data_IF_742876268352
#
_entry.id   IF_742876268352
#
_cell.length_a   1.000
_cell.length_b   1.000
_cell.length_c   1.000
_cell.angle_alpha   90.00
_cell.angle_beta   90.00
_cell.angle_gamma   90.00
#
_symmetry.space_group_name_H-M   'P 1'
#
loop_
_entity.id
_entity.type
_entity.pdbx_description
1 polymer ?
#
# COMPACT_ATOMS: atom_id res chain seq x y z
N UNK A 1 -17.71 24.09 -25.34
CA UNK A 1 -16.52 23.90 -25.51
C UNK A 1 -15.20 24.81 -26.28
N UNK A 2 -16.48 25.28 -27.47
CA UNK A 2 -15.25 25.96 -28.11
C UNK A 2 -15.32 27.62 -27.63
N UNK A 3 -16.20 27.83 -26.95
CA UNK A 3 -15.58 29.38 -26.48
C UNK A 3 -14.55 28.95 -25.31
N UNK A 4 -14.12 27.89 -24.44
CA UNK A 4 -13.44 27.82 -23.74
C UNK A 4 -11.97 27.63 -24.28
N UNK A 5 -11.62 26.88 -25.34
CA UNK A 5 -10.80 27.14 -26.15
C UNK A 5 -10.29 28.17 -27.01
N UNK A 6 -11.48 28.69 -27.63
CA UNK A 6 -11.27 29.98 -28.17
C UNK A 6 -10.54 31.32 -26.96
N UNK A 7 -10.95 31.18 -25.58
CA UNK A 7 -10.31 31.97 -24.03
C UNK A 7 -8.66 31.58 -23.94
N UNK A 8 -9.11 30.14 -24.47
CA UNK A 8 -7.23 29.93 -23.79
C UNK A 8 -6.16 29.40 -24.64
N UNK A 9 -6.85 29.45 -25.96
CA UNK A 9 -5.73 29.43 -26.75
C UNK A 9 -4.33 30.19 -27.16
N UNK A 10 -4.68 31.66 -26.85
CA UNK A 10 -2.98 32.25 -27.23
C UNK A 10 -1.85 31.47 -25.91
N UNK A 11 -2.73 31.22 -24.96
CA UNK A 11 -2.08 30.55 -23.48
C UNK A 11 -1.01 29.09 -24.15
N UNK A 12 -2.05 28.48 -24.84
CA UNK A 12 -1.80 27.01 -24.66
C UNK A 12 -0.85 27.05 -26.32
N UNK A 13 -1.25 28.00 -27.71
CA UNK A 13 -0.12 27.84 -28.83
C UNK A 13 1.09 28.79 -27.96
N UNK A 14 1.25 29.68 -27.18
CA UNK A 14 2.06 29.98 -27.03
C UNK A 14 3.25 28.98 -25.69
N UNK A 15 2.58 27.78 -25.57
CA UNK A 15 3.21 26.58 -24.97
C UNK A 15 3.38 25.59 -25.33
N UNK A 16 3.14 25.60 -27.02
CA UNK A 16 3.70 24.85 -28.37
C UNK A 16 2.27 23.64 -28.29
N UNK A 17 1.15 24.04 -27.91
CA UNK A 17 0.09 23.13 -27.19
C UNK A 17 -1.16 23.53 -28.12
N UNK A 18 -1.62 22.33 -29.09
CA UNK A 18 -2.81 22.61 -29.95
C UNK A 18 -4.01 21.46 -29.71
N UNK A 19 -5.06 21.82 -29.51
CA UNK A 19 -6.20 21.50 -29.27
C UNK A 19 -6.30 19.85 -29.59
N UNK A 20 -6.59 18.95 -28.87
CA UNK A 20 -6.69 17.50 -29.02
C UNK A 20 -7.98 17.22 -29.68
N UNK A 21 -8.06 16.99 -31.19
CA UNK A 21 -9.28 16.67 -31.79
C UNK A 21 -9.65 15.45 -31.83
N UNK A 22 -8.57 14.26 -31.32
CA UNK A 22 -9.35 12.98 -31.37
C UNK A 22 -10.15 12.81 -29.69
N UNK A 23 -9.61 13.86 -28.83
CA UNK A 23 -10.32 13.41 -28.12
C UNK A 23 -11.50 14.88 -27.54
N UNK A 24 -12.26 15.10 -28.58
CA UNK A 24 -12.57 16.47 -29.06
C UNK A 24 -14.43 16.49 -28.49
N UNK A 25 -14.60 15.21 -28.13
CA UNK A 25 -16.16 14.90 -27.31
C UNK A 25 -16.36 14.53 -25.71
N UNK A 26 -14.84 15.04 -25.21
CA UNK A 26 -14.55 14.81 -24.18
C UNK A 26 -14.31 15.79 -23.50
N UNK A 27 -14.32 17.08 -23.47
CA UNK A 27 -13.70 17.92 -23.34
C UNK A 27 -12.98 18.93 -23.88
N UNK A 28 -12.41 20.14 -23.63
CA UNK A 28 -10.92 21.10 -23.38
C UNK A 28 -9.96 20.41 -23.33
N UNK A 29 -9.67 19.95 -24.04
CA UNK A 29 -8.13 18.96 -24.30
C UNK A 29 -7.08 19.53 -25.33
N UNK A 30 -6.02 19.52 -24.73
CA UNK A 30 -4.63 20.33 -25.36
C UNK A 30 -3.64 18.97 -25.39
N UNK A 31 -3.00 19.21 -26.48
CA UNK A 31 -1.28 18.03 -26.79
C UNK A 31 -0.79 18.75 -27.31
N UNK A 32 0.83 18.73 -27.03
CA UNK A 32 2.03 19.69 -27.72
C UNK A 32 1.83 18.87 -28.99
N UNK A 33 2.30 19.55 -29.91
CA UNK A 33 2.43 19.88 -31.60
C UNK A 33 3.82 18.97 -31.47
N UNK A 34 4.93 19.05 -30.64
CA UNK A 34 6.00 18.38 -30.50
C UNK A 34 6.00 17.44 -29.42
N UNK A 35 5.99 16.16 -29.52
CA UNK A 35 5.49 15.49 -28.76
C UNK A 35 6.69 14.65 -27.58
N UNK A 36 7.97 15.63 -27.96
CA UNK A 36 9.18 15.65 -27.03
C UNK A 36 8.74 17.11 -26.29
N UNK A 37 8.03 17.89 -26.08
CA UNK A 37 7.77 18.71 -25.18
C UNK A 37 6.66 18.35 -24.31
N UNK A 38 6.36 17.07 -24.30
CA UNK A 38 5.52 16.48 -23.51
C UNK A 38 6.08 16.23 -22.02
N UNK A 39 6.50 16.43 -20.91
CA UNK A 39 7.07 16.40 -19.95
C UNK A 39 6.63 14.95 -18.99
N UNK A 40 5.12 14.90 -19.61
CA UNK A 40 4.63 13.53 -19.01
C UNK A 40 5.07 12.25 -19.59
N UNK A 41 4.88 12.52 -20.60
CA UNK A 41 5.09 11.02 -21.74
C UNK A 41 7.03 11.12 -21.72
N UNK A 42 7.89 11.90 -21.86
CA UNK A 42 9.26 11.93 -21.62
C UNK A 42 9.80 10.97 -20.17
N UNK A 43 8.65 11.53 -19.10
CA UNK A 43 9.06 10.70 -18.00
C UNK A 43 8.37 9.05 -17.78
N UNK A 44 7.55 9.50 -18.65
CA UNK A 44 7.10 7.87 -18.60
C UNK A 44 8.13 6.88 -19.73
N UNK A 45 8.46 6.83 -20.45
CA UNK A 45 10.16 6.87 -21.26
C UNK A 45 10.88 6.25 -20.47
N UNK A 46 11.52 7.62 -20.33
CA UNK A 46 12.27 7.66 -18.76
C UNK A 46 12.57 6.53 -17.56
N UNK A 47 11.07 6.40 -17.09
CA UNK A 47 10.74 5.78 -16.40
C UNK A 47 10.74 3.86 -16.97
N UNK A 48 10.56 3.71 -18.44
CA UNK A 48 10.66 2.74 -18.88
C UNK A 48 11.98 2.39 -18.90
N UNK A 49 13.12 3.10 -19.42
CA UNK A 49 14.47 2.81 -19.60
C UNK A 49 14.98 2.12 -18.60
N UNK A 50 14.52 2.93 -17.47
CA UNK A 50 15.61 2.68 -16.05
C UNK A 50 15.01 0.81 -15.20
N UNK A 51 14.08 0.50 -16.34
CA UNK A 51 13.68 -0.90 -15.74
C UNK A 51 14.90 -2.07 -15.76
N UNK A 52 14.93 -2.89 -15.34
CA UNK A 52 15.22 -3.95 -15.31
C UNK A 52 15.35 -4.55 -16.43
N UNK A 53 14.48 -4.52 -17.19
CA UNK A 53 13.79 -4.87 -18.89
C UNK A 53 13.91 -3.58 -19.25
N UNK A 54 14.59 -3.25 -19.53
CA UNK A 54 14.40 -1.45 -19.94
C UNK A 54 13.80 -1.74 -21.42
N UNK A 55 12.69 -0.77 -22.08
CA UNK A 55 12.28 -0.93 -23.11
C UNK A 55 12.00 1.14 -23.46
N UNK A 56 11.59 1.41 -24.53
CA UNK A 56 11.77 2.65 -25.11
C UNK A 56 10.39 2.80 -25.93
N UNK A 57 9.40 3.43 -24.48
CA UNK A 57 8.09 3.41 -25.40
C UNK A 57 7.46 4.24 -24.07
N UNK A 58 6.40 5.12 -24.25
CA UNK A 58 5.63 6.17 -23.26
C UNK A 58 4.61 4.90 -22.76
N UNK A 59 4.42 3.63 -23.20
CA UNK A 59 3.41 2.91 -22.87
C UNK A 59 3.90 1.35 -21.54
N UNK A 60 3.06 1.59 -20.52
CA UNK A 60 2.87 0.94 -19.48
C UNK A 60 2.70 -0.79 -20.04
N UNK A 61 3.26 -1.29 -19.59
CA UNK A 61 2.79 -3.16 -19.49
C UNK A 61 1.52 -2.76 -19.53
N UNK A 62 0.33 -3.91 -20.16
CA UNK A 62 -1.02 -4.25 -20.37
C UNK A 62 -1.07 -5.43 -19.47
N UNK A 63 -2.30 -6.22 -18.69
CA UNK A 63 -2.50 -7.25 -17.66
C UNK A 63 -2.18 -8.30 -19.10
N UNK A 64 -2.20 -8.27 -20.40
CA UNK A 64 -1.61 -9.53 -21.13
C UNK A 64 0.14 -10.15 -20.89
N UNK A 65 0.35 -8.71 -21.47
CA UNK A 65 1.81 -8.35 -21.22
C UNK A 65 2.60 -9.04 -20.29
N UNK A 66 1.87 -8.31 -18.47
CA UNK A 66 2.30 -8.74 -17.05
C UNK A 66 2.04 -10.13 -17.18
N UNK A 67 0.54 -10.65 -17.10
CA UNK A 67 0.37 -12.09 -17.14
C UNK A 67 1.08 -13.21 -17.87
N UNK A 68 1.84 -12.87 -18.87
CA UNK A 68 1.97 -13.97 -19.70
C UNK A 68 3.94 -13.79 -19.40
N UNK A 69 4.06 -12.74 -18.71
CA UNK A 69 5.85 -12.21 -18.44
C UNK A 69 6.59 -12.01 -19.08
N UNK A 70 6.09 -11.21 -20.44
CA UNK A 70 6.52 -10.67 -21.63
C UNK A 70 6.97 -9.64 -21.40
N UNK A 71 8.64 -8.98 -21.87
CA UNK A 71 9.04 -7.83 -21.94
C UNK A 71 9.59 -7.17 -23.48
N UNK A 72 8.99 -6.32 -23.35
CA UNK A 72 9.38 -5.27 -24.64
C UNK A 72 11.03 -5.44 -25.33
N UNK A 73 11.26 -5.36 -26.49
CA UNK A 73 12.51 -5.96 -27.10
C UNK A 73 13.13 -7.22 -26.32
N UNK A 74 12.21 -8.41 -25.87
CA UNK A 74 13.27 -9.15 -25.05
C UNK A 74 12.42 -10.65 -25.81
N UNK A 75 13.29 -11.35 -26.47
CA UNK A 75 12.67 -13.06 -26.42
C UNK A 75 12.57 -13.83 -25.60
N UNK A 76 11.19 -14.54 -25.17
CA UNK A 76 11.06 -15.32 -23.90
C UNK A 76 11.29 -16.73 -24.51
N UNK A 77 11.72 -17.50 -23.83
CA UNK A 77 12.02 -18.83 -24.37
C UNK A 77 12.04 -19.50 -22.61
N UNK A 78 11.41 -20.95 -22.85
CA UNK A 78 11.26 -21.78 -21.70
C UNK A 78 12.95 -22.56 -21.64
N UNK A 79 13.53 -22.69 -20.86
CA UNK A 79 14.42 -23.09 -19.94
C UNK A 79 14.36 -24.28 -18.93
N UNK A 80 13.46 -24.40 -19.06
CA UNK A 80 13.18 -24.93 -17.57
C UNK A 80 13.59 -26.83 -17.51
N UNK A 81 13.84 -27.05 -18.86
CA UNK A 81 14.44 -28.67 -18.64
C UNK A 81 15.99 -28.17 -18.23
N UNK A 82 16.72 -27.40 -18.63
CA UNK A 82 18.12 -27.33 -18.42
C UNK A 82 18.36 -26.98 -16.30
N UNK A 83 17.10 -27.06 -15.54
CA UNK A 83 16.85 -27.01 -14.38
C UNK A 83 16.38 -27.59 -13.54
N UNK A 84 16.29 -28.91 -14.29
CA UNK A 84 15.37 -30.40 -13.56
C UNK A 84 16.52 -31.07 -12.35
N UNK A 85 17.55 -30.86 -13.17
CA UNK A 85 18.25 -31.32 -11.73
C UNK A 85 18.44 -30.89 -10.81
N UNK A 86 18.26 -29.32 -10.63
CA UNK A 86 17.60 -28.82 -9.20
C UNK A 86 16.74 -28.36 -8.85
N UNK A 87 15.60 -29.35 -9.58
CA UNK A 87 13.86 -29.26 -8.81
C UNK A 87 13.05 -28.59 -9.86
N UNK A 88 13.71 -27.94 -10.59
CA UNK A 88 13.07 -27.14 -11.47
C UNK A 88 11.74 -28.44 -12.38
N UNK A 89 10.46 -27.86 -12.75
CA UNK A 89 9.55 -29.02 -13.69
C UNK A 89 8.14 -28.51 -13.51
N UNK A 90 7.44 -28.49 -14.23
CA UNK A 90 5.78 -28.32 -14.21
C UNK A 90 5.34 -29.01 -13.21
N UNK A 91 5.64 -30.54 -12.55
CA UNK A 91 5.25 -31.26 -11.63
C UNK A 91 5.02 -30.45 -10.32
N UNK A 92 6.26 -29.72 -10.72
CA UNK A 92 6.91 -28.85 -8.90
C UNK A 92 6.27 -27.53 -9.14
N UNK A 93 5.37 -27.33 -10.06
CA UNK A 93 5.40 -25.56 -10.26
C UNK A 93 6.30 -24.79 -10.26
N UNK A 94 7.53 -25.53 -10.97
CA UNK A 94 8.98 -24.21 -10.81
C UNK A 94 9.30 -24.32 -12.10
N UNK A 95 9.08 -22.81 -12.78
CA UNK A 95 9.46 -22.92 -14.21
C UNK A 95 10.92 -22.09 -14.31
N UNK A 96 11.81 -21.89 -15.27
CA UNK A 96 12.72 -21.06 -15.35
C UNK A 96 12.46 -20.44 -16.59
N UNK A 97 12.69 -19.37 -17.20
CA UNK A 97 12.26 -18.40 -18.27
C UNK A 97 13.62 -18.19 -18.87
N UNK A 98 14.49 -17.87 -20.11
CA UNK A 98 15.15 -17.20 -20.64
C UNK A 98 14.45 -16.19 -21.08
N UNK A 99 15.25 -15.01 -21.29
CA UNK A 99 15.06 -13.51 -22.05
C UNK A 99 15.98 -13.10 -22.34
N UNK A 100 16.23 -13.17 -24.30
CA UNK A 100 17.08 -12.87 -24.94
C UNK A 100 16.54 -11.77 -25.30
N UNK A 101 17.70 -10.55 -25.88
CA UNK A 101 17.23 -8.83 -25.93
C UNK A 101 17.60 -8.79 -27.69
N UNK A 102 16.11 -8.43 -28.17
CA UNK A 102 15.54 -8.30 -29.49
C UNK A 102 15.69 -7.18 -29.66
N UNK A 103 16.14 -6.29 -30.79
CA UNK A 103 15.88 -4.95 -31.38
C UNK A 103 17.44 -4.29 -30.87
N UNK A 104 17.59 -3.19 -31.40
CA UNK A 104 18.59 -2.04 -31.12
C UNK A 104 18.76 -1.56 -29.72
N UNK A 105 17.61 -0.97 -28.93
CA UNK A 105 17.51 -0.74 -27.66
C UNK A 105 17.88 -1.68 -26.52
N UNK A 106 17.07 -2.77 -26.70
CA UNK A 106 17.41 -3.57 -25.88
C UNK A 106 19.21 -4.38 -25.26
N UNK A 107 19.39 -4.65 -26.80
CA UNK A 107 20.57 -5.43 -26.98
C UNK A 107 21.86 -3.73 -26.32
N UNK A 108 21.12 -2.69 -26.17
CA UNK A 108 22.50 -1.45 -26.15
C UNK A 108 22.40 -1.54 -24.71
N UNK A 109 21.34 -1.88 -23.88
CA UNK A 109 21.00 -1.83 -22.34
C UNK A 109 21.48 -3.44 -21.88
N UNK A 110 21.28 -4.30 -21.99
CA UNK A 110 21.32 -5.39 -21.55
C UNK A 110 22.41 -6.17 -22.38
N UNK A 111 23.39 -7.00 -22.10
CA UNK A 111 24.30 -7.54 -22.66
C UNK A 111 24.34 -9.18 -22.24
N UNK A 112 23.86 -10.45 -23.41
CA UNK A 112 23.51 -11.57 -22.81
C UNK A 112 22.13 -11.61 -22.11
N UNK A 113 21.82 -13.03 -22.18
CA UNK A 113 20.66 -13.60 -21.58
C UNK A 113 20.22 -12.85 -19.96
N UNK A 114 19.00 -13.11 -19.92
CA UNK A 114 18.45 -13.09 -18.30
C UNK A 114 17.59 -14.59 -17.79
N UNK A 115 18.03 -15.27 -16.98
CA UNK A 115 17.06 -15.95 -16.17
C UNK A 115 15.92 -15.79 -14.91
N UNK A 116 14.89 -16.00 -15.13
CA UNK A 116 13.84 -15.78 -14.40
C UNK A 116 13.30 -17.23 -13.86
N UNK A 117 13.42 -17.10 -12.17
CA UNK A 117 12.75 -18.50 -12.17
C UNK A 117 10.79 -18.16 -11.75
N UNK A 118 9.99 -18.98 -11.98
CA UNK A 118 8.89 -18.25 -11.31
C UNK A 118 8.19 -20.09 -10.77
N UNK A 119 7.63 -19.40 -9.75
CA UNK A 119 7.03 -20.38 -8.87
C UNK A 119 5.74 -20.41 -9.08
N UNK A 120 4.73 -20.99 -9.09
CA UNK A 120 3.42 -21.06 -9.04
C UNK A 120 3.15 -21.43 -7.47
N UNK A 121 2.79 -20.76 -7.02
CA UNK A 121 2.22 -20.76 -5.38
C UNK A 121 1.10 -22.19 -5.06
N UNK A 122 0.32 -22.28 -6.23
CA UNK A 122 -0.82 -23.03 -6.06
C UNK A 122 -0.16 -24.50 -5.81
N UNK A 123 1.51 -24.70 -6.47
CA UNK A 123 1.35 -26.16 -6.45
C UNK A 123 2.22 -26.18 -4.66
N UNK A 124 1.75 -27.15 -4.25
CA UNK A 124 2.46 -27.13 -2.85
C UNK A 124 3.78 -27.67 -2.87
N UNK A 125 4.15 -29.13 -3.73
CA UNK A 125 5.44 -29.22 -4.02
C UNK A 125 6.49 -28.21 -4.26
N UNK A 126 5.67 -27.53 -5.15
CA UNK A 126 7.02 -25.75 -5.63
C UNK A 126 6.93 -24.92 -4.49
N UNK A 127 6.03 -25.24 -3.79
CA UNK A 127 5.87 -23.90 -2.67
C UNK A 127 7.22 -24.51 -1.66
N UNK A 128 7.11 -25.96 -1.11
CA UNK A 128 7.65 -26.55 -0.18
C UNK A 128 8.95 -26.54 -0.59
N UNK A 129 9.77 -26.83 -2.07
CA UNK A 129 10.59 -26.68 -2.95
C UNK A 129 11.34 -25.95 -3.25
N UNK A 130 11.33 -24.91 -3.43
CA UNK A 130 11.76 -23.54 -4.56
C UNK A 130 12.69 -23.10 -3.69
N UNK A 131 12.80 -23.18 -2.34
CA UNK A 131 13.80 -22.93 -1.58
C UNK A 131 15.36 -23.50 -2.04
N UNK A 132 15.16 -24.69 -2.04
CA UNK A 132 15.94 -25.45 -2.35
C UNK A 132 16.38 -25.74 -3.70
N UNK A 133 15.62 -25.12 -4.43
CA UNK A 133 15.86 -25.07 -6.14
C UNK A 133 16.57 -23.61 -6.05
N UNK A 134 16.61 -22.90 -5.39
CA UNK A 134 17.01 -21.57 -5.69
C UNK A 134 18.45 -21.68 -5.01
N UNK A 135 18.90 -22.40 -3.68
CA UNK A 135 20.02 -22.75 -3.07
C UNK A 135 21.13 -23.77 -4.24
N UNK A 136 20.32 -24.62 -4.58
CA UNK A 136 21.05 -25.88 -5.57
C UNK A 136 21.05 -24.94 -6.59
N UNK A 137 20.66 -24.20 -7.10
CA UNK A 137 21.28 -23.69 -8.59
C UNK A 137 22.44 -22.19 -8.69
N UNK A 138 22.10 -21.64 -7.68
CA UNK A 138 23.24 -20.90 -7.12
C UNK A 138 24.63 -21.90 -6.63
N UNK A 139 24.44 -22.51 -5.97
CA UNK A 139 25.02 -23.64 -5.87
C UNK A 139 26.31 -24.23 -7.05
N UNK A 140 25.45 -24.46 -8.36
CA UNK A 140 25.98 -24.32 -9.34
C UNK A 140 26.56 -23.46 -10.14
N UNK A 141 26.11 -22.42 -10.06
CA UNK A 141 26.86 -21.55 -10.33
C UNK A 141 25.88 -20.84 -11.15
N UNK A 142 24.63 -21.33 -10.99
CA UNK A 142 23.79 -21.11 -12.34
C UNK A 142 22.83 -19.55 -11.88
N UNK A 143 23.54 -18.56 -12.50
CA UNK A 143 23.02 -17.12 -11.99
C UNK A 143 21.44 -16.78 -12.48
N UNK A 144 20.46 -17.12 -11.81
CA UNK A 144 18.99 -16.36 -11.42
C UNK A 144 19.40 -14.65 -11.58
N UNK A 145 18.32 -14.10 -12.78
CA UNK A 145 18.51 -12.87 -13.17
C UNK A 145 17.48 -12.18 -12.06
N UNK A 146 16.01 -13.20 -11.99
CA UNK A 146 15.21 -12.68 -10.61
C UNK A 146 13.67 -13.46 -10.50
N UNK A 147 13.01 -13.47 -9.91
CA UNK A 147 12.28 -14.29 -9.14
C UNK A 147 10.81 -13.67 -9.85
N UNK A 148 9.82 -14.68 -10.04
CA UNK A 148 8.34 -14.28 -9.92
C UNK A 148 8.06 -15.49 -8.77
N UNK A 149 6.87 -14.88 -7.67
CA UNK A 149 6.14 -16.04 -7.19
C UNK A 149 4.35 -15.06 -7.57
N UNK A 150 4.04 -16.47 -8.22
CA UNK A 150 2.55 -16.66 -8.89
C UNK A 150 1.91 -17.21 -7.64
N UNK A 151 0.26 -16.47 -7.58
CA UNK A 151 -0.28 -16.96 -7.11
C UNK A 151 -0.22 -17.10 -5.26
N UNK A 152 -0.37 -16.02 -5.14
CA UNK A 152 0.32 -15.82 -3.17
C UNK A 152 -1.31 -15.79 -2.50
N UNK A 153 -1.21 -16.77 -1.94
CA UNK A 153 -2.56 -16.73 -1.09
C UNK A 153 -3.95 -17.12 -2.34
N UNK A 154 -3.38 -17.78 -2.62
CA UNK A 154 -5.09 -18.40 -4.10
C UNK A 154 -5.77 -19.02 -3.21
N UNK A 155 -4.66 -20.21 -2.99
CA UNK A 155 -5.34 -21.16 -1.93
C UNK A 155 -5.27 -21.37 -0.67
N UNK A 156 -4.96 -20.62 0.50
CA UNK A 156 -5.16 -20.05 1.56
C UNK A 156 -5.05 -18.76 1.82
N UNK A 157 -6.09 -17.48 1.69
CA UNK A 157 -5.73 -16.12 1.47
C UNK A 157 -4.71 -15.79 3.02
N UNK A 158 -4.31 -16.78 4.35
CA UNK A 158 -3.76 -16.90 5.25
C UNK A 158 -1.98 -17.17 4.93
N UNK A 159 -1.80 -17.71 3.50
CA UNK A 159 -0.85 -18.44 3.42
C UNK A 159 0.67 -17.50 3.22
N UNK A 160 1.28 -18.16 4.23
CA UNK A 160 2.96 -17.68 5.14
C UNK A 160 4.18 -17.16 3.92
N UNK A 161 4.22 -16.56 3.37
CA UNK A 161 5.44 -16.02 2.55
C UNK A 161 6.82 -15.26 3.38
N UNK A 162 5.99 -15.12 4.30
CA UNK A 162 7.51 -14.24 5.14
C UNK A 162 8.44 -15.25 5.02
N UNK A 163 8.52 -16.87 5.16
CA UNK A 163 9.77 -17.54 5.06
C UNK A 163 10.36 -17.67 4.02
N UNK A 164 9.78 -17.59 2.60
CA UNK A 164 10.50 -17.82 1.40
C UNK A 164 11.14 -16.28 1.22
N UNK A 165 10.49 -15.48 1.02
CA UNK A 165 11.35 -14.34 1.22
C UNK A 165 12.43 -14.01 1.84
N UNK A 166 11.92 -14.24 3.36
CA UNK A 166 13.23 -13.65 4.04
C UNK A 166 14.66 -14.71 3.28
N UNK A 167 14.10 -15.96 2.79
CA UNK A 167 15.39 -17.00 2.83
C UNK A 167 15.55 -16.78 1.28
N UNK A 168 15.04 -16.05 0.31
CA UNK A 168 15.50 -15.36 -0.90
C UNK A 168 16.88 -14.69 -0.95
N UNK A 169 17.84 -15.00 -2.16
CA UNK A 169 19.15 -14.53 -2.16
C UNK A 169 18.91 -12.85 -1.45
N UNK A 170 20.00 -12.59 -0.47
CA UNK A 170 20.36 -11.21 -0.03
C UNK A 170 20.39 -9.82 -0.95
N UNK A 171 21.07 -10.21 -2.64
CA UNK A 171 20.65 -9.32 -3.98
C UNK A 171 19.48 -9.80 -4.36
N UNK A 172 18.63 -9.54 -5.39
CA UNK A 172 18.08 -9.76 -6.00
C UNK A 172 17.46 -8.72 -7.06
N UNK A 173 18.20 -8.65 -8.45
CA UNK A 173 18.20 -7.89 -9.58
C UNK A 173 16.86 -7.96 -10.04
N UNK A 174 15.68 -8.75 -10.08
CA UNK A 174 14.11 -8.83 -10.45
C UNK A 174 13.27 -9.68 -9.57
N UNK A 175 12.44 -8.53 -8.56
CA UNK A 175 11.50 -9.71 -7.82
C UNK A 175 9.76 -9.24 -8.65
N UNK A 176 8.94 -10.19 -8.29
CA UNK A 176 7.93 -10.11 -9.04
C UNK A 176 6.42 -10.43 -8.19
N UNK A 177 5.69 -9.87 -7.64
CA UNK A 177 4.89 -11.20 -6.57
C UNK A 177 3.38 -10.85 -7.21
N UNK A 178 3.06 -11.72 -7.50
CA UNK A 178 0.86 -11.91 -7.80
C UNK A 178 0.36 -12.56 -6.51
N UNK A 179 -0.23 -11.09 -6.01
CA UNK A 179 -1.07 -11.61 -4.69
C UNK A 179 -2.07 -11.88 -5.40
N UNK A 180 -3.09 -13.21 -4.81
CA UNK A 180 -4.59 -13.25 -4.56
C UNK A 180 -5.37 -12.80 -3.66
N UNK A 181 -4.28 -12.86 -2.73
CA UNK A 181 -5.33 -12.56 -1.05
C UNK A 181 -4.78 -11.05 -0.74
N UNK A 182 -5.32 -9.87 -0.09
CA UNK A 182 -5.07 -8.91 0.17
C UNK A 182 -4.44 -8.74 1.32
N UNK A 183 -3.63 -9.75 1.89
CA UNK A 183 -2.62 -9.57 3.15
C UNK A 183 -1.22 -9.95 2.47
N UNK A 184 -0.52 -8.82 2.71
CA UNK A 184 0.75 -8.13 2.28
C UNK A 184 1.61 -8.49 3.00
N UNK A 185 1.41 -8.75 4.66
CA UNK A 185 2.48 -8.96 5.74
C UNK A 185 3.57 -9.57 5.48
N UNK A 186 3.44 -10.77 4.55
CA UNK A 186 4.79 -11.57 4.16
C UNK A 186 5.58 -10.59 3.50
N UNK A 187 5.46 -9.46 2.78
CA UNK A 187 6.48 -8.75 2.65
C UNK A 187 7.64 -8.56 4.04
N UNK A 188 7.41 -8.53 5.28
CA UNK A 188 8.11 -8.27 6.30
C UNK A 188 9.47 -9.45 5.78
N UNK A 189 9.47 -10.38 4.92
CA UNK A 189 10.84 -11.04 4.53
C UNK A 189 11.79 -10.18 3.41
N UNK A 190 11.01 -9.26 3.01
CA UNK A 190 12.00 -8.58 1.98
C UNK A 190 12.74 -7.60 2.68
N UNK A 191 13.00 -7.14 4.34
CA UNK A 191 13.40 -5.99 5.14
C UNK A 191 14.50 -6.05 4.99
N UNK A 192 15.34 -7.26 5.33
CA UNK A 192 16.83 -7.06 4.74
C UNK A 192 17.17 -7.28 3.18
N UNK A 193 16.55 -7.50 2.38
CA UNK A 193 16.71 -7.61 0.82
C UNK A 193 17.40 -6.79 -0.06
N UNK A 194 17.96 -6.73 -0.81
CA UNK A 194 18.92 -5.37 -1.72
C UNK A 194 17.79 -6.02 -2.99
N UNK A 195 16.72 -5.16 -3.60
CA UNK A 195 16.37 -5.57 -4.39
C UNK A 195 16.29 -4.14 -5.62
N UNK A 196 16.85 -4.48 -6.54
CA UNK A 196 17.09 -3.50 -8.28
C UNK A 196 15.76 -3.32 -8.57
N UNK A 197 14.16 -4.12 -8.45
CA UNK A 197 13.49 -4.07 -9.15
C UNK A 197 12.14 -4.67 -8.65
N UNK A 198 11.12 -4.36 -8.36
CA UNK A 198 9.90 -4.99 -7.45
C UNK A 198 8.41 -4.46 -8.52
N UNK A 199 8.07 -5.74 -8.48
CA UNK A 199 6.73 -5.67 -9.19
C UNK A 199 5.80 -6.43 -8.91
N UNK A 200 4.78 -5.79 -7.63
CA UNK A 200 3.53 -5.90 -6.66
C UNK A 200 2.11 -5.63 -7.56
N UNK A 201 1.78 -7.02 -7.62
CA UNK A 201 0.60 -7.26 -9.16
C UNK A 201 -0.45 -8.06 -8.06
N UNK A 202 -1.92 -8.13 -8.60
CA UNK A 202 -2.68 -8.49 -8.12
C UNK A 202 -3.65 -8.89 -9.42
N UNK A 203 -3.96 -9.94 -9.70
CA UNK A 203 -4.79 -10.86 -10.65
C UNK A 203 -6.48 -10.11 -10.80
N UNK A 204 -6.98 -9.23 -9.65
CA UNK A 204 -8.65 -9.03 -10.11
C UNK A 204 -8.31 -7.22 -9.71
N UNK A 205 -8.72 -6.98 -8.38
CA UNK A 205 -9.20 -5.86 -7.79
C UNK A 205 -7.85 -5.15 -7.35
N UNK A 206 -7.05 -4.22 -8.31
CA UNK A 206 -5.81 -3.38 -7.76
C UNK A 206 -5.80 -2.24 -7.14
N UNK A 207 -7.26 -1.72 -7.10
CA UNK A 207 -8.00 -0.48 -6.01
C UNK A 207 -8.79 -0.86 -5.12
N UNK A 208 -8.55 -1.77 -4.67
CA UNK A 208 -9.35 -2.49 -3.01
C UNK A 208 -8.58 -1.39 -1.87
N UNK A 209 -9.66 -0.47 -1.15
CA UNK A 209 -8.89 0.37 -0.26
C UNK A 209 -8.77 -0.74 0.89
N UNK A 210 -8.62 -1.85 1.00
CA UNK A 210 -8.35 -2.58 2.08
C UNK A 210 -6.55 -3.33 1.73
N UNK A 211 -6.20 -2.67 0.53
CA UNK A 211 -4.90 -2.99 0.13
C UNK A 211 -3.95 -1.60 1.29
N UNK A 212 -2.93 -2.63 2.27
CA UNK A 212 -2.38 -2.29 3.11
C UNK A 212 -0.74 -2.83 2.42
N UNK A 213 0.31 -1.12 2.47
CA UNK A 213 1.67 -1.61 2.40
C UNK A 213 2.41 -1.12 3.72
N UNK A 214 3.66 -2.16 3.86
CA UNK A 214 4.75 -1.39 5.47
C UNK A 214 5.74 -0.89 4.37
N UNK A 215 5.90 0.16 4.36
CA UNK A 215 6.96 1.14 3.59
C UNK A 215 8.56 0.41 3.63
N UNK A 216 8.66 -0.21 5.76
CA UNK A 216 9.70 0.05 6.27
C UNK A 216 10.51 -1.60 5.52
N UNK A 217 9.37 -2.21 4.83
CA UNK A 217 9.71 -3.15 4.13
C UNK A 217 10.48 -3.29 2.93
N UNK A 218 10.56 -1.93 2.30
CA UNK A 218 11.00 -1.43 1.23
C UNK A 218 12.46 -0.78 0.92
N UNK A 219 12.56 -0.64 2.54
CA UNK A 219 13.64 0.13 2.17
C UNK A 219 15.29 -0.25 1.26
N UNK A 220 15.00 -1.45 1.27
CA UNK A 220 16.30 -2.14 0.24
C UNK A 220 16.25 -2.44 -1.07
N UNK A 221 14.87 -1.85 -1.45
CA UNK A 221 14.17 -1.50 -3.19
C UNK A 221 14.60 -0.49 -3.37
N UNK A 222 15.17 -0.96 -4.95
CA UNK A 222 15.97 0.73 -5.34
C UNK A 222 14.55 1.28 -6.30
N UNK A 223 13.88 0.51 -7.07
CA UNK A 223 12.75 0.65 -8.38
C UNK A 223 11.61 -0.06 -8.08
N UNK A 224 10.99 0.35 -7.46
CA UNK A 224 9.61 -0.12 -8.10
C UNK A 224 8.48 0.14 -8.96
N UNK A 225 8.30 -0.74 -9.65
CA UNK A 225 7.60 -0.25 -11.14
C UNK A 225 6.00 -0.23 -10.97
N UNK A 226 5.10 1.00 -11.61
CA UNK A 226 4.08 0.74 -11.56
C UNK A 226 3.33 0.45 -13.15
N UNK A 227 2.63 -0.39 -12.99
CA UNK A 227 1.93 -0.87 -14.59
C UNK A 227 0.25 -0.60 -14.14
N UNK A 228 -0.21 0.39 -14.32
CA UNK A 228 -1.69 0.45 -14.11
C UNK A 228 -3.06 -0.16 -15.04
N UNK A 229 -3.06 -1.18 -14.37
CA UNK A 229 -4.22 -1.95 -15.33
C UNK A 229 -5.48 -2.35 -14.07
N UNK A 230 -6.54 -1.68 -14.64
CA UNK A 230 -8.15 -1.47 -13.65
C UNK A 230 -9.06 -2.12 -14.40
N UNK A 231 -9.75 -2.88 -14.39
CA UNK A 231 -11.07 -2.98 -15.37
C UNK A 231 -11.77 -1.79 -15.02
N UNK A 232 -12.46 -1.10 -15.70
CA UNK A 232 -13.78 -0.32 -15.47
C UNK A 232 -15.10 -0.97 -14.87
N UNK A 233 -15.44 -0.71 -13.80
CA UNK A 233 -16.77 -1.77 -13.19
C UNK A 233 -17.63 -1.46 -14.31
N UNK A 234 -17.80 -0.52 -15.41
CA UNK A 234 -18.76 -0.33 -16.38
C UNK A 234 -18.96 -1.43 -17.39
N UNK A 235 -18.46 -2.84 -17.69
CA UNK A 235 -18.62 -3.91 -18.51
C UNK A 235 -18.93 -4.82 -17.60
N UNK A 236 -20.09 -4.91 -17.71
CA UNK A 236 -21.08 -5.69 -16.30
C UNK A 236 -20.90 -7.29 -17.16
N UNK A 237 -20.34 -7.54 -17.44
CA UNK A 237 -20.23 -9.03 -18.34
C UNK A 237 -18.82 -9.84 -17.51
N UNK A 238 -17.81 -9.46 -17.15
CA UNK A 238 -17.01 -10.27 -16.70
C UNK A 238 -17.37 -10.62 -14.86
N UNK A 239 -17.17 -12.01 -14.38
CA UNK A 239 -17.73 -12.34 -12.99
C UNK A 239 -16.65 -11.80 -11.85
N UNK A 240 -16.64 -11.19 -10.75
CA UNK A 240 -15.76 -10.45 -9.96
C UNK A 240 -14.56 -11.17 -9.19
N UNK A 241 -14.34 -12.79 -9.74
CA UNK A 241 -13.74 -13.66 -9.14
C UNK A 241 -12.48 -14.43 -9.96
N UNK A 242 -12.95 -14.27 -11.37
CA UNK A 242 -12.05 -14.51 -12.39
C UNK A 242 -11.57 -13.91 -13.24
N UNK A 243 -11.52 -12.47 -13.25
CA UNK A 243 -10.42 -11.46 -14.17
C UNK A 243 -9.04 -11.99 -13.90
N UNK A 244 -8.67 -11.96 -14.74
CA UNK A 244 -7.28 -12.25 -15.41
C UNK A 244 -6.43 -11.34 -15.78
N UNK A 245 -6.60 -10.33 -14.74
CA UNK A 245 -6.28 -9.04 -15.41
C UNK A 245 -4.99 -8.29 -14.48
N UNK A 246 -3.81 -9.07 -14.48
CA UNK A 246 -2.94 -8.52 -13.36
C UNK A 246 -2.40 -6.86 -13.93
N UNK A 247 -2.30 -6.22 -12.64
CA UNK A 247 -2.15 -5.17 -12.71
C UNK A 247 -1.69 -4.29 -11.58
N UNK A 248 -1.11 -3.41 -10.93
CA UNK A 248 0.15 -2.86 -10.01
C UNK A 248 -0.69 -2.50 -9.24
N UNK A 249 -0.67 -3.08 -7.84
CA UNK A 249 -1.92 -2.77 -6.73
C UNK A 249 -1.54 -1.30 -5.81
N UNK A 250 -2.89 -0.47 -6.24
CA UNK A 250 -2.59 0.52 -5.53
C UNK A 250 -3.01 0.94 -4.05
N UNK A 251 -2.25 0.92 -2.84
CA UNK A 251 -1.77 1.02 -2.28
C UNK A 251 -2.61 2.42 -1.61
N UNK A 252 -3.73 2.40 -0.30
CA UNK A 252 -4.03 3.41 0.07
C UNK A 252 -4.14 3.59 1.64
N UNK A 253 -3.54 2.44 2.32
CA UNK A 253 -3.34 1.88 3.84
C UNK A 253 -1.76 1.96 4.05
N UNK A 254 -1.19 2.52 4.87
CA UNK A 254 0.07 2.36 5.50
C UNK A 254 -0.19 1.61 6.38
N UNK A 255 0.24 0.03 6.45
CA UNK A 255 0.18 -1.09 7.55
C UNK A 255 1.32 -1.56 7.83
N UNK A 256 1.61 -1.02 9.38
CA UNK A 256 3.00 -1.79 10.10
C UNK A 256 2.70 -3.65 10.19
N UNK A 257 4.04 -4.15 10.51
CA UNK A 257 3.96 -5.21 11.12
C UNK A 257 4.23 -5.09 12.58
N UNK A 258 3.82 -6.66 13.25
CA UNK A 258 4.00 -6.50 14.43
C UNK A 258 5.58 -6.58 15.10
N UNK A 259 5.91 -6.42 16.13
CA UNK A 259 7.19 -6.18 16.57
C UNK A 259 8.01 -4.69 16.30
N UNK A 260 7.20 -4.16 15.51
CA UNK A 260 8.32 -2.87 15.11
C UNK A 260 8.14 -1.92 16.67
N UNK A 261 9.51 -1.50 16.11
CA UNK A 261 9.89 0.04 16.87
C UNK A 261 9.39 1.66 16.38
N UNK A 262 8.76 1.78 17.42
CA UNK A 262 8.49 3.68 17.08
C UNK A 262 9.25 3.90 15.84
N UNK A 263 11.23 3.40 16.12
CA UNK A 263 11.78 4.15 15.00
C UNK A 263 11.73 3.18 13.64
N UNK A 264 11.43 2.56 13.25
CA UNK A 264 10.87 1.82 12.35
C UNK A 264 9.98 2.13 11.79
N UNK A 265 8.47 2.20 12.04
CA UNK A 265 7.25 2.82 12.31
C UNK A 265 7.75 4.54 11.53
N UNK A 266 8.59 5.11 12.12
CA UNK A 266 8.96 6.79 11.79
C UNK A 266 9.94 6.53 10.34
N UNK A 267 10.77 5.33 10.12
CA UNK A 267 11.81 5.24 9.21
C UNK A 267 10.64 4.47 7.59
N UNK A 268 9.44 3.88 8.04
CA UNK A 268 8.59 3.53 7.11
C UNK A 268 7.62 4.41 6.82
N UNK A 269 7.21 5.65 7.59
CA UNK A 269 6.61 6.72 7.50
C UNK A 269 7.50 8.01 6.31
N UNK A 270 8.99 8.12 6.91
CA UNK A 270 9.08 8.90 6.19
C UNK A 270 9.83 8.03 4.16
N UNK A 271 10.14 7.17 4.26
CA UNK A 271 9.99 6.72 3.06
C UNK A 271 8.89 6.65 2.34
N UNK A 272 7.54 6.10 2.62
CA UNK A 272 6.42 6.71 1.71
C UNK A 272 6.35 8.54 1.62
N UNK A 273 6.32 9.16 2.73
CA UNK A 273 5.16 10.29 3.16
C UNK A 273 6.70 11.81 2.71
N UNK A 274 8.02 10.98 2.31
CA UNK A 274 8.74 12.21 2.39
C UNK A 274 10.17 12.23 1.11
N UNK A 275 10.37 10.25 1.37
CA UNK A 275 11.69 10.35 0.48
C UNK A 275 11.37 9.63 -0.71
N UNK A 276 10.47 8.81 -0.82
CA UNK A 276 9.89 7.94 -1.90
C UNK A 276 8.19 8.40 -2.21
N UNK A 277 7.94 9.95 -2.02
CA UNK A 277 6.39 10.44 -2.35
C UNK A 277 6.44 10.53 -3.83
N UNK A 278 7.14 10.32 -4.28
CA UNK A 278 6.94 10.56 -6.17
C UNK A 278 6.79 9.30 -6.79
N UNK A 279 6.64 8.09 -6.02
CA UNK A 279 6.79 7.34 -6.72
C UNK A 279 5.32 6.93 -6.14
N UNK A 280 4.40 5.95 -7.40
CA UNK A 280 3.10 6.03 -7.24
C UNK A 280 2.66 4.92 -6.51
N UNK A 281 3.15 3.72 -6.19
CA UNK A 281 2.84 3.24 -4.80
C UNK A 281 2.72 3.72 -3.50
N UNK A 282 3.12 5.21 -3.26
CA UNK A 282 3.19 5.74 -2.16
C UNK A 282 2.36 6.91 -2.56
N UNK A 283 1.64 6.81 -3.21
CA UNK A 283 0.35 8.03 -3.89
C UNK A 283 -0.87 7.84 -3.98
N UNK A 284 -1.54 6.71 -3.36
CA UNK A 284 -2.67 6.15 -2.64
C UNK A 284 -3.80 6.21 -4.12
N UNK A 285 -5.17 5.99 -3.40
CA UNK A 285 -5.51 6.37 -4.89
C UNK A 285 -5.57 7.54 -6.10
N UNK A 286 -5.29 8.66 -5.29
CA UNK A 286 -5.43 9.92 -6.41
C UNK A 286 -4.19 10.31 -7.20
N UNK A 287 -3.36 9.20 -6.49
CA UNK A 287 -1.93 9.67 -8.09
C UNK A 287 -1.23 10.69 -7.55
N UNK A 288 -0.33 11.14 -8.77
CA UNK A 288 0.52 12.11 -8.56
C UNK A 288 0.08 13.55 -7.50
N UNK A 289 1.33 13.64 -6.79
CA UNK A 289 1.33 14.61 -5.84
C UNK A 289 0.30 14.16 -4.16
N UNK A 290 -0.53 13.33 -4.38
CA UNK A 290 -1.04 12.31 -3.05
C UNK A 290 -0.39 11.67 -2.42
N UNK A 291 -1.27 10.49 -1.43
CA UNK A 291 -0.38 9.74 -0.08
C UNK A 291 -1.36 8.45 -0.24
N UNK A 292 -0.71 7.23 0.45
CA UNK A 292 -2.16 6.71 1.05
C UNK A 292 -2.87 7.27 2.47
N UNK A 293 -4.15 7.45 2.26
CA UNK A 293 -4.83 7.77 2.96
C UNK A 293 -5.23 7.44 4.26
N UNK A 294 -5.02 6.24 4.34
CA UNK A 294 -5.33 5.27 5.49
C UNK A 294 -3.88 5.11 6.43
N UNK A 295 -4.22 4.73 7.99
CA UNK A 295 -3.31 3.93 8.42
C UNK A 295 -3.66 2.80 9.43
N UNK A 296 -2.96 1.87 9.47
CA UNK A 296 -3.32 0.82 10.47
C UNK A 296 -1.99 0.32 11.16
N UNK A 297 -2.59 0.56 12.40
CA UNK A 297 -1.68 -0.15 13.32
C UNK A 297 -2.33 -1.16 14.19
N UNK A 298 -3.13 -1.65 13.86
CA UNK A 298 -3.70 -2.88 14.61
C UNK A 298 -3.09 -4.49 14.57
N UNK A 299 -1.81 -4.26 14.10
CA UNK A 299 -1.12 -4.96 14.34
C UNK A 299 0.11 -4.93 15.22
N UNK A 300 -0.31 -3.90 15.72
CA UNK A 300 0.78 -3.25 17.31
C UNK A 300 -0.05 -3.06 18.41
N UNK A 301 -0.17 -3.67 18.99
CA UNK A 301 -0.98 -3.45 20.76
C UNK A 301 -0.61 -2.93 20.93
N UNK A 302 0.45 -2.31 21.13
CA UNK A 302 0.92 -0.87 22.16
C UNK A 302 1.11 0.10 21.44
N UNK A 303 0.43 0.44 20.20
CA UNK A 303 0.25 1.38 19.77
C UNK A 303 -1.23 1.95 19.46
N UNK A 304 -1.59 2.77 21.57
CA UNK A 304 -2.29 3.21 21.46
C UNK A 304 -2.90 4.97 20.64
N UNK A 305 -1.71 5.49 20.16
CA UNK A 305 -2.43 7.00 19.46
C UNK A 305 -0.97 6.89 18.56
N UNK A 306 -0.63 7.89 18.06
CA UNK A 306 -0.18 8.49 16.62
C UNK A 306 0.95 9.26 17.24
N UNK A 307 1.25 9.08 19.13
CA UNK A 307 2.12 9.82 19.53
C UNK A 307 3.87 9.77 19.58
N UNK A 308 4.39 10.91 18.92
CA UNK A 308 6.06 10.31 18.15
C UNK A 308 6.24 10.04 17.02
N UNK A 309 5.25 9.95 16.32
CA UNK A 309 4.99 9.29 14.59
C UNK A 309 5.19 11.24 13.81
N UNK A 310 5.94 10.58 12.84
CA UNK A 310 6.38 12.07 12.24
C UNK A 310 5.49 12.03 11.07
N UNK A 311 4.42 12.76 10.29
CA UNK A 311 3.48 12.05 8.87
C UNK A 311 3.91 13.13 7.95
N UNK A 312 4.76 14.22 8.89
CA UNK A 312 5.38 15.40 7.13
C UNK A 312 4.22 16.09 6.74
N UNK A 313 3.21 16.87 7.59
CA UNK A 313 1.94 17.48 7.49
C UNK A 313 0.67 16.50 6.74
N UNK A 314 1.22 15.32 6.72
CA UNK A 314 -0.27 14.78 6.02
C UNK A 314 -1.00 14.55 7.53
N UNK A 315 -2.34 14.34 6.77
CA UNK A 315 -3.80 13.99 7.02
C UNK A 315 -4.40 12.89 6.56
N UNK A 316 -4.70 11.87 7.44
CA UNK A 316 -5.39 10.87 7.50
C UNK A 316 -7.12 10.48 7.54
N UNK A 317 -7.31 10.00 6.47
CA UNK A 317 -9.30 9.52 7.05
C UNK A 317 -9.42 8.77 7.59
N UNK A 318 -8.57 7.83 7.84
CA UNK A 318 -8.74 6.13 8.49
C UNK A 318 -7.67 5.90 9.20
N UNK A 319 -7.92 5.32 10.82
CA UNK A 319 -6.98 4.80 11.49
C UNK A 319 -7.40 3.35 12.33
N UNK A 320 -6.87 2.72 11.85
CA UNK A 320 -7.26 1.51 12.54
C UNK A 320 -6.09 1.06 13.24
N UNK A 321 -6.92 0.78 15.21
CA UNK A 321 -5.50 0.44 16.01
C UNK A 321 -6.39 -1.11 16.31
N UNK A 322 -5.88 -1.40 17.10
CA UNK A 322 -5.79 -2.62 18.24
C UNK A 322 -6.10 -2.29 19.60
N UNK A 323 -7.51 -3.42 19.95
CA UNK A 323 -7.90 -3.06 21.39
C UNK A 323 -8.38 -4.52 22.14
N UNK A 324 -8.31 -4.21 23.13
CA UNK A 324 -8.51 -6.34 23.85
C UNK A 324 -10.02 -6.38 24.36
N UNK A 325 -10.65 -4.88 24.57
CA UNK A 325 -11.70 -4.96 25.18
C UNK A 325 -12.89 -3.72 24.50
N UNK A 326 -14.24 -3.44 25.31
CA UNK A 326 -14.99 -2.71 24.83
C UNK A 326 -14.85 -1.19 24.88
N UNK A 327 -14.06 -0.82 25.84
CA UNK A 327 -13.24 0.26 26.10
C UNK A 327 -12.11 0.51 25.85
N UNK A 328 -11.84 1.69 25.19
CA UNK A 328 -10.89 2.32 24.42
C UNK A 328 -9.98 3.42 25.54
N UNK A 329 -9.09 3.42 25.71
CA UNK A 329 -8.09 4.17 27.13
C UNK A 329 -7.66 5.19 26.37
N UNK A 330 -7.67 6.39 26.87
CA UNK A 330 -6.56 7.50 26.62
C UNK A 330 -5.76 8.40 27.64
N UNK A 331 -5.16 8.33 27.83
CA UNK A 331 -4.46 9.22 29.25
C UNK A 331 -4.13 10.64 29.25
N UNK A 332 -5.10 11.78 29.89
CA UNK A 332 -5.03 13.02 29.42
C UNK A 332 -3.87 13.72 29.54
N UNK A 333 -2.67 12.96 30.09
CA UNK A 333 -1.45 13.89 30.38
C UNK A 333 -0.93 13.63 29.35
N UNK A 334 -1.08 13.14 28.26
CA UNK A 334 -0.10 12.87 26.70
C UNK A 334 -1.08 13.31 25.59
N UNK A 335 -2.73 13.57 26.01
CA UNK A 335 -3.62 14.01 25.08
C UNK A 335 -2.96 14.91 23.79
N UNK A 336 -2.47 16.13 24.87
CA UNK A 336 -1.89 16.74 23.77
C UNK A 336 -0.17 16.99 22.83
N UNK A 337 0.08 15.14 22.94
CA UNK A 337 0.79 14.57 21.87
C UNK A 337 0.28 13.89 21.34
N UNK A 338 -0.94 13.17 21.73
CA UNK A 338 -0.96 11.98 20.49
C UNK A 338 -1.43 12.10 19.61
N UNK A 339 -1.37 13.32 18.76
CA UNK A 339 -1.58 13.39 17.44
C UNK A 339 -2.55 12.88 16.51
N UNK A 340 -3.54 13.23 17.46
CA UNK A 340 -4.68 13.02 16.86
C UNK A 340 -5.32 14.04 15.68
N UNK A 341 -4.56 15.17 16.07
CA UNK A 341 -5.00 16.41 15.20
C UNK A 341 -4.42 15.74 13.79
N UNK A 342 -3.99 14.61 13.03
CA UNK A 342 -3.12 14.09 12.16
C UNK A 342 -4.67 13.54 11.45
N UNK A 343 -5.99 13.81 12.24
CA UNK A 343 -7.33 13.30 11.32
C UNK A 343 -7.85 14.06 11.60
N UNK A 344 -7.41 15.89 11.17
CA UNK A 344 -8.23 16.81 11.22
C UNK A 344 -8.29 17.02 9.82
N UNK A 345 -8.85 16.33 8.56
CA UNK A 345 -8.86 16.44 7.04
C UNK A 345 -10.18 17.51 6.54
N UNK A 346 -9.97 18.51 5.74
CA UNK A 346 -10.99 19.08 4.88
C UNK A 346 -11.53 18.39 3.89
N UNK A 347 -13.10 19.03 4.35
CA UNK A 347 -13.88 17.96 2.85
C UNK A 347 -15.16 17.70 3.43
N UNK A 348 -16.22 17.03 2.35
CA UNK A 348 -17.04 16.55 2.80
C UNK A 348 -16.77 14.90 3.00
N UNK A 349 -15.94 14.58 3.35
CA UNK A 349 -15.37 13.18 3.96
C UNK A 349 -14.68 13.22 4.85
N UNK A 350 -14.97 12.95 6.50
CA UNK A 350 -15.30 13.03 7.83
C UNK A 350 -13.66 11.57 7.75
N UNK A 351 -12.76 12.06 9.17
CA UNK A 351 -12.44 10.69 9.51
C UNK A 351 -12.66 9.82 10.16
N UNK A 352 -12.30 8.53 10.46
CA UNK A 352 -12.69 7.20 10.78
C UNK A 352 -11.37 6.51 11.70
N UNK A 353 -11.86 6.30 13.08
CA UNK A 353 -11.25 5.69 14.03
C UNK A 353 -12.05 4.22 14.06
N UNK A 354 -11.16 3.24 13.45
CA UNK A 354 -11.13 1.82 13.13
C UNK A 354 -10.79 1.18 14.64
N UNK A 355 -11.35 -0.01 15.15
CA UNK A 355 -10.43 -0.95 15.94
C UNK A 355 -10.79 -3.06 15.02
N UNK A 356 -9.55 -3.20 15.55
CA UNK A 356 -9.49 -4.78 15.11
C UNK A 356 -9.76 -5.22 17.31
N UNK A 357 -10.78 -5.62 17.13
CA UNK A 357 -11.19 -6.28 18.44
C UNK A 357 -11.55 -7.47 19.11
N UNK A 358 -11.58 -8.17 20.24
CA UNK A 358 -12.37 -9.42 20.22
C UNK A 358 -13.93 -9.02 20.62
N UNK A 359 -14.02 -7.85 20.87
CA UNK A 359 -15.16 -7.08 21.16
C UNK A 359 -15.59 -5.72 20.57
N UNK A 360 -16.58 -5.54 20.23
CA UNK A 360 -17.12 -4.46 19.86
C UNK A 360 -16.68 -3.13 20.62
N UNK A 361 -15.95 -2.25 20.40
CA UNK A 361 -15.76 -1.04 21.10
C UNK A 361 -16.38 0.04 20.77
N UNK A 362 -16.84 0.01 22.23
CA UNK A 362 -18.34 1.50 22.30
C UNK A 362 -18.09 2.66 23.56
N UNK A 363 -16.54 2.27 24.23
CA UNK A 363 -16.44 3.15 24.95
C UNK A 363 -15.29 3.68 25.09
N UNK A 364 -15.53 5.21 25.08
CA UNK A 364 -13.79 6.02 25.53
C UNK A 364 -13.61 6.44 26.76
N UNK A 365 -12.76 5.98 27.29
CA UNK A 365 -12.17 6.71 28.77
C UNK A 365 -11.29 7.11 28.47
N UNK A 366 -11.42 8.66 28.91
CA UNK A 366 -9.87 9.36 29.43
C UNK A 366 -9.60 9.75 30.59
N UNK A 367 -8.70 9.18 31.18
CA UNK A 367 -7.98 8.55 32.65
C UNK A 367 -7.10 10.06 32.59
N UNK A 368 -7.38 10.50 33.95
CA UNK A 368 -6.47 11.94 34.56
C UNK A 368 -7.49 13.07 35.01
N UNK A 369 -7.08 14.33 35.60
CA UNK A 369 -7.90 15.13 35.67
C UNK A 369 -7.68 16.33 34.45
N UNK A 370 -8.76 17.33 34.57
CA UNK A 370 -8.61 18.27 33.52
C UNK A 370 -7.48 19.23 33.61
N UNK A 371 -6.33 19.20 34.57
CA UNK A 371 -5.27 19.96 34.89
C UNK A 371 -4.41 19.25 34.43
N UNK A 372 -4.28 17.73 33.33
CA UNK A 372 -3.67 17.10 33.29
C UNK A 372 -3.52 16.90 31.79
N UNK A 373 -4.85 17.73 31.22
CA UNK A 373 -4.85 17.72 29.57
C UNK A 373 -3.56 18.62 28.70
N UNK A 374 -2.75 19.41 29.71
CA UNK A 374 -1.42 20.22 28.65
C UNK A 374 -2.03 21.28 28.29
N UNK A 375 -1.27 21.72 27.39
CA UNK A 375 -1.34 22.57 26.44
C UNK A 375 -1.77 22.52 24.86
N UNK A 376 -3.42 22.66 24.60
CA UNK A 376 -3.17 22.87 23.16
C UNK A 376 -4.07 21.52 23.15
N UNK A 377 -4.41 20.79 23.87
CA UNK A 377 -5.36 19.67 23.83
C UNK A 377 -6.25 19.73 22.91
N UNK A 378 -7.07 20.46 22.90
CA UNK A 378 -8.18 20.92 22.03
C UNK A 378 -8.58 20.33 20.39
N UNK A 379 -7.49 20.85 19.42
CA UNK A 379 -7.32 19.95 18.76
C UNK A 379 -6.97 18.59 18.41
N UNK A 380 -6.66 18.14 19.67
CA UNK A 380 -6.09 16.77 19.82
C UNK A 380 -7.42 15.83 19.72
N UNK A 381 -8.34 16.37 21.28
CA UNK A 381 -9.39 15.93 21.71
C UNK A 381 -10.50 16.17 20.37
N UNK A 382 -10.45 17.21 19.52
CA UNK A 382 -11.31 17.19 18.10
C UNK A 382 -11.14 16.31 17.14
N UNK A 383 -10.25 15.78 17.01
CA UNK A 383 -9.35 15.30 15.99
C UNK A 383 -9.99 13.19 16.67
N UNK A 384 -9.58 13.24 17.86
CA UNK A 384 -10.26 11.92 18.52
C UNK A 384 -11.64 12.00 18.82
N UNK A 385 -12.58 12.51 19.12
CA UNK A 385 -13.95 12.88 18.72
C UNK A 385 -14.56 12.72 17.52
N UNK A 386 -13.91 13.72 16.77
CA UNK A 386 -14.65 13.31 15.43
C UNK A 386 -14.03 12.08 14.82
N UNK A 387 -13.24 11.60 14.77
CA UNK A 387 -12.92 10.36 13.95
C UNK A 387 -13.52 9.22 14.72
N UNK A 388 -13.50 9.43 16.28
CA UNK A 388 -14.33 7.96 17.10
C UNK A 388 -15.75 8.24 16.88
N UNK A 389 -16.72 9.76 16.30
CA UNK A 389 -18.24 10.05 16.91
C UNK A 389 -19.04 8.69 16.65
N UNK A 390 -18.82 7.57 15.55
CA UNK A 390 -19.24 6.81 15.55
C UNK A 390 -19.45 4.93 16.01
N UNK A 391 -17.96 5.64 16.47
CA UNK A 391 -17.42 4.15 17.58
C UNK A 391 -18.06 4.51 19.09
N UNK A 392 -17.54 5.41 19.53
CA UNK A 392 -17.81 6.00 21.47
C UNK A 392 -19.44 6.04 21.32
N UNK A 393 -20.07 5.59 21.52
CA UNK A 393 -21.00 5.73 22.45
C UNK A 393 -21.41 6.32 23.75
N UNK A 394 -20.58 5.81 24.53
CA UNK A 394 -20.26 6.19 25.79
C UNK A 394 -18.45 7.07 26.00
N UNK A 395 -18.60 8.30 27.15
CA UNK A 395 -17.61 8.65 27.00
C UNK A 395 -17.09 8.88 28.56
N UNK A 396 -16.14 8.32 29.10
CA UNK A 396 -16.32 8.04 30.89
C UNK A 396 -15.01 9.12 31.17
N UNK A 397 -15.19 9.33 32.41
CA UNK A 397 -13.56 10.04 32.45
C UNK A 397 -13.70 10.22 34.37
N UNK A 398 -12.72 10.38 35.15
CA UNK A 398 -12.27 10.22 36.40
C UNK A 398 -13.10 10.88 37.39
N UNK A 399 -13.41 12.18 36.78
CA UNK A 399 -14.49 13.33 37.70
C UNK A 399 -15.36 14.02 37.28
N UNK A 400 -15.69 15.22 38.01
CA UNK A 400 -16.76 16.15 37.33
C UNK A 400 -16.19 17.15 36.42
N UNK A 401 -14.99 17.75 37.57
CA UNK A 401 -14.30 18.46 36.51
C UNK A 401 -14.12 18.75 35.04
N UNK A 402 -13.08 17.27 34.97
CA UNK A 402 -13.08 16.98 33.61
C UNK A 402 -14.06 16.74 32.86
N UNK A 403 -15.18 16.03 33.21
CA UNK A 403 -16.58 15.94 32.55
C UNK A 403 -16.72 17.15 31.86
N UNK A 404 -17.34 18.33 33.07
CA UNK A 404 -17.10 19.71 32.50
C UNK A 404 -16.31 20.05 31.65
N UNK A 405 -14.90 20.43 31.81
CA UNK A 405 -13.77 20.90 30.92
C UNK A 405 -14.48 20.16 29.35
N UNK A 406 -14.38 18.83 29.45
CA UNK A 406 -14.93 18.35 28.37
C UNK A 406 -15.75 18.87 27.11
N UNK A 407 -17.10 18.53 27.99
CA UNK A 407 -18.04 18.89 27.92
C UNK A 407 -18.92 20.29 27.59
N UNK A 408 -17.60 21.50 27.72
CA UNK A 408 -18.01 22.67 27.06
C UNK A 408 -16.91 23.00 26.25
N UNK A 409 -16.08 21.73 25.53
CA UNK A 409 -14.88 22.08 24.45
C UNK A 409 -15.95 21.58 23.33
N UNK A 410 -15.20 22.91 22.60
CA UNK A 410 -15.77 22.66 21.11
C UNK A 410 -16.14 21.48 20.65
N UNK A 411 -15.08 20.39 20.69
CA UNK A 411 -15.17 18.43 19.95
C UNK A 411 -16.84 18.35 20.49
N UNK A 412 -16.77 18.24 22.13
CA UNK A 412 -17.84 17.57 22.38
C UNK A 412 -19.10 18.36 21.99
N UNK A 413 -19.11 19.51 22.12
CA UNK A 413 -20.34 20.34 21.53
C UNK A 413 -20.40 20.17 19.99
N UNK A 414 -20.05 20.40 19.43
CA UNK A 414 -19.68 20.19 17.86
C UNK A 414 -20.33 18.57 17.36
N UNK A 415 -19.93 17.50 18.10
CA UNK A 415 -20.41 16.33 17.83
C UNK A 415 -21.62 15.80 18.65
N UNK A 416 -22.53 16.59 19.35
CA UNK A 416 -23.35 15.93 20.62
C UNK A 416 -22.73 14.96 21.22
N UNK A 417 -21.71 15.06 22.54
CA UNK A 417 -21.65 14.00 22.87
C UNK A 417 -20.91 14.21 24.19
N UNK A 418 -21.10 13.13 25.37
CA UNK A 418 -21.12 14.37 26.36
C UNK A 418 -20.07 12.96 27.28
N UNK A 419 -19.67 13.72 28.07
CA UNK A 419 -18.24 12.44 28.99
C UNK A 419 -19.40 12.84 30.64
N UNK A 420 -19.27 11.61 31.15
CA UNK A 420 -19.84 11.26 32.17
C UNK A 420 -18.64 10.76 33.33
N UNK A 421 -18.71 10.88 34.53
CA UNK A 421 -17.85 10.16 35.86
C UNK A 421 -17.91 8.95 35.60
N UNK A 422 -16.92 7.80 36.08
CA UNK A 422 -17.01 6.86 35.84
C UNK A 422 -17.47 6.19 36.76
N UNK A 423 -18.55 4.59 36.46
CA UNK A 423 -19.22 5.09 37.52
C UNK A 423 -18.30 3.47 38.53
N UNK A 424 -18.32 3.44 40.38
CA UNK A 424 -17.90 2.37 40.88
C UNK A 424 -17.00 1.41 40.75
N UNK A 425 -18.07 0.91 39.62
CA UNK A 425 -17.61 -0.97 39.08
C UNK A 425 -16.60 -0.53 38.21
N UNK A 426 -16.25 0.83 37.10
CA UNK A 426 -15.65 0.19 35.88
C UNK A 426 -14.65 -0.06 35.58
N UNK A 427 -14.59 -1.01 34.87
CA UNK A 427 -13.13 -1.85 34.84
C UNK A 427 -12.73 -1.78 33.12
N UNK A 428 -12.00 -1.23 32.98
CA UNK A 428 -11.40 -1.49 31.19
C UNK A 428 -10.81 -2.74 30.87
N UNK A 429 -11.45 -3.86 31.58
CA UNK A 429 -10.67 -5.16 31.24
C UNK A 429 -11.89 -6.21 30.91
N UNK A 430 -12.90 -5.55 31.99
CA UNK A 430 -13.87 -6.59 31.77
C UNK A 430 -15.36 -5.86 30.14
N UNK A 431 -15.15 -6.89 29.55
CA UNK A 431 -15.93 -7.09 28.25
C UNK A 431 -17.47 -7.52 28.11
N UNK A 432 -18.43 -6.90 27.91
CA UNK A 432 -19.94 -6.88 27.37
C UNK A 432 -19.40 -8.63 26.43
N UNK A 433 -20.00 -9.23 26.72
CA UNK A 433 -19.96 -10.63 26.22
C UNK A 433 -20.06 -11.13 25.07
N UNK A 434 -20.16 -10.15 24.00
CA UNK A 434 -20.80 -10.16 22.13
C UNK A 434 -19.33 -10.35 21.84
N UNK A 435 -18.58 -11.59 21.65
CA UNK A 435 -17.66 -12.35 20.99
C UNK A 435 -18.02 -11.82 19.08
N UNK A 436 -17.45 -10.96 18.62
CA UNK A 436 -17.50 -10.58 17.52
C UNK A 436 -16.48 -12.07 16.74
N UNK A 437 -16.90 -12.71 15.96
CA UNK A 437 -16.00 -13.89 14.79
C UNK A 437 -15.71 -12.56 13.56
N UNK A 438 -14.70 -12.68 13.79
CA UNK A 438 -13.67 -12.02 12.45
C UNK A 438 -14.17 -12.66 10.78
N UNK A 439 -14.79 -12.05 9.77
CA UNK A 439 -14.73 -13.01 8.65
C UNK A 439 -14.17 -12.44 7.65
#
# INVERSE_FOLDING_TARGET
MWANIERDLDEFLAKGMVPNIQWGYTGNSWTFIDHSDNVVRNRMISDHQNRYFAYDSEYKRNSKVIRDLDYEGFKKQDATNSFIEYGAGSNNGITVLQYTPEGEFAKSKVKGNRLIAVLDASNVAGYNNFLNFLKKTEQAGQKLDGIVIRNMGLIDKYQDFSKILAQMPDSIQKLTLFFEARDTSSLIGLKDKKIQELDLYNSSNTVADDWGINPYVLRGVKNITFDYNHESITTSTVQPNNKNMPGSIVFNTLKFDKGMTLDQINEGLRIALKDRYGERIFQGAFGDGSWPTYLDFSNLPEIKSLQGMNFYGRVFKKLTLYNNSNVFTVDSKTLHQQQWSALLIKGPDRPKLMFVSPQKVDTLYIQGNAVDLGNNWGPELYGLIESGKYVFQTVYVDNETMANTLNNSQAFTTFGKRAIVKPSNFDTNEGNSEIISFE
#
